data_IF_462934793137
#
_entry.id   IF_462934793137
#
_cell.length_a   1.000
_cell.length_b   1.000
_cell.length_c   1.000
_cell.angle_alpha   90.00
_cell.angle_beta   90.00
_cell.angle_gamma   90.00
#
_symmetry.space_group_name_H-M   'P 1'
#
loop_
_entity.id
_entity.type
_entity.pdbx_description
1 polymer ?
#
# COMPACT_ATOMS: atom_id res chain seq x y z
N UNK A 1 -3.71 7.49 21.17
CA UNK A 1 -2.57 8.04 20.00
C UNK A 1 -1.02 8.27 20.77
N UNK A 2 -0.83 7.84 22.06
CA UNK A 2 0.90 8.32 22.25
C UNK A 2 1.35 6.45 22.22
N UNK A 3 0.80 5.74 21.81
CA UNK A 3 1.37 4.47 21.76
C UNK A 3 2.84 4.48 20.66
N UNK A 4 2.28 5.73 19.49
CA UNK A 4 3.11 5.64 18.46
C UNK A 4 4.30 6.48 19.17
N UNK A 5 5.72 6.92 18.81
CA UNK A 5 7.00 7.41 19.18
C UNK A 5 7.00 8.14 17.76
N UNK A 6 6.00 8.57 17.74
CA UNK A 6 5.98 9.59 15.91
C UNK A 6 4.70 10.72 15.78
N UNK A 7 4.77 11.99 15.09
CA UNK A 7 3.89 12.67 14.69
C UNK A 7 3.01 11.50 13.40
N UNK A 8 1.73 11.08 14.38
CA UNK A 8 0.61 10.35 13.22
C UNK A 8 0.03 11.24 12.64
N UNK A 9 -0.08 10.74 11.17
CA UNK A 9 -1.48 11.30 10.22
C UNK A 9 -2.05 9.86 9.44
N UNK A 10 -3.05 9.94 10.11
CA UNK A 10 -4.05 9.27 9.20
C UNK A 10 -4.95 9.49 8.39
N UNK A 11 -5.27 8.95 7.36
CA UNK A 11 -5.79 9.35 5.58
C UNK A 11 -7.06 8.40 5.79
N UNK A 12 -7.46 8.75 5.36
CA UNK A 12 -9.29 7.78 5.44
C UNK A 12 -9.20 8.24 3.46
N UNK A 13 -9.65 6.68 3.06
CA UNK A 13 -9.84 6.49 1.40
C UNK A 13 -10.77 7.69 1.07
N UNK A 14 -10.42 8.86 0.40
CA UNK A 14 -11.45 9.38 -0.34
C UNK A 14 -12.11 9.11 -1.54
N UNK A 15 -12.00 8.03 -2.07
CA UNK A 15 -12.80 7.69 -2.79
C UNK A 15 -14.00 6.96 -2.50
N UNK A 16 -14.07 6.25 -1.30
CA UNK A 16 -15.16 6.05 -0.33
C UNK A 16 -16.20 7.34 -0.36
N UNK A 17 -15.80 8.23 0.36
CA UNK A 17 -16.71 9.26 0.48
C UNK A 17 -17.49 9.88 -0.75
N UNK A 18 -16.95 10.20 -2.35
CA UNK A 18 -17.56 10.16 -3.41
C UNK A 18 -18.54 9.14 -4.07
N UNK A 19 -18.41 7.69 -3.40
CA UNK A 19 -19.06 6.35 -4.39
C UNK A 19 -19.22 5.77 -2.71
N UNK A 20 -20.43 5.88 -2.56
CA UNK A 20 -20.85 6.02 -0.56
C UNK A 20 -21.12 4.04 -0.98
N UNK A 21 -21.10 3.75 -2.43
CA UNK A 21 -22.04 2.36 -2.27
C UNK A 21 -20.54 0.85 -2.23
N UNK A 22 -19.35 2.08 -2.55
CA UNK A 22 -17.95 1.14 -2.22
C UNK A 22 -17.72 0.55 -0.80
N UNK A 23 -17.12 -0.62 -0.49
CA UNK A 23 -16.87 -0.63 0.60
C UNK A 23 -15.16 -0.35 0.95
N UNK A 24 -14.30 -0.46 -0.44
CA UNK A 24 -13.01 -0.57 -0.63
C UNK A 24 -12.88 0.10 -2.01
N UNK A 25 -11.99 1.58 -1.63
CA UNK A 25 -11.47 2.40 -2.81
C UNK A 25 -10.15 1.84 -3.35
N UNK A 26 -9.50 1.43 -2.95
CA UNK A 26 -7.56 1.46 -2.92
C UNK A 26 -7.30 2.67 -3.88
N UNK A 27 -7.56 3.86 -3.20
CA UNK A 27 -7.54 5.36 -3.49
C UNK A 27 -8.25 5.43 -5.16
N UNK A 28 -8.58 4.75 -5.81
CA UNK A 28 -8.98 5.16 -6.89
C UNK A 28 -10.16 6.42 -7.15
N UNK A 29 -9.94 7.47 -6.41
CA UNK A 29 -11.72 8.77 -6.48
C UNK A 29 -12.25 8.84 -7.48
N UNK A 30 -10.98 8.57 -9.08
CA UNK A 30 -12.10 8.41 -10.45
C UNK A 30 -11.35 8.05 -11.00
N UNK A 31 -12.23 7.78 -12.30
CA UNK A 31 -11.38 7.55 -13.74
C UNK A 31 -9.87 7.88 -13.95
N UNK A 32 -9.88 9.63 -13.67
CA UNK A 32 -9.04 10.27 -13.89
C UNK A 32 -7.80 10.26 -12.60
N UNK A 33 -8.41 10.88 -11.43
CA UNK A 33 -8.06 10.98 -10.08
C UNK A 33 -7.40 9.78 -9.48
N UNK A 34 -6.37 9.71 -8.89
CA UNK A 34 -5.80 8.56 -8.36
C UNK A 34 -5.38 9.25 -6.67
N UNK A 35 -5.96 9.06 -5.55
CA UNK A 35 -5.64 9.78 -4.39
C UNK A 35 -4.30 9.90 -3.88
N UNK A 36 -3.68 8.39 -4.32
CA UNK A 36 -2.41 8.48 -3.18
C UNK A 36 -1.31 9.86 -3.94
N UNK A 37 -1.48 10.57 -5.20
CA UNK A 37 -1.16 11.84 -5.69
C UNK A 37 -1.27 13.13 -4.39
N UNK A 38 -2.90 12.89 -4.08
CA UNK A 38 -3.04 14.08 -3.08
C UNK A 38 -2.84 13.70 -2.02
N UNK A 39 -2.28 12.09 -1.11
CA UNK A 39 -1.56 11.84 -0.10
C UNK A 39 -0.62 12.52 0.74
N UNK A 40 0.40 12.24 -0.70
CA UNK A 40 1.62 13.14 -0.55
C UNK A 40 1.88 14.19 -0.89
N UNK A 41 0.97 15.25 -1.76
CA UNK A 41 0.63 16.39 -1.80
C UNK A 41 0.26 17.06 -0.28
N UNK A 42 -0.48 16.25 0.72
CA UNK A 42 -1.12 16.72 1.81
C UNK A 42 0.06 16.45 2.89
N UNK A 43 0.65 14.98 2.74
CA UNK A 43 1.95 14.81 3.71
C UNK A 43 3.27 15.73 3.55
N UNK A 44 3.53 16.24 2.43
CA UNK A 44 4.12 17.41 2.27
C UNK A 44 3.82 18.92 3.01
N UNK A 45 2.75 19.19 2.68
CA UNK A 45 2.33 20.60 3.29
C UNK A 45 2.26 20.11 4.65
N UNK A 46 2.01 19.19 5.32
CA UNK A 46 2.10 18.80 7.19
C UNK A 46 3.12 18.85 7.24
N UNK A 47 4.28 18.47 6.45
CA UNK A 47 5.80 18.50 6.98
C UNK A 47 6.13 19.74 6.97
N UNK A 48 6.19 20.48 5.92
CA UNK A 48 6.68 22.05 5.93
C UNK A 48 5.60 23.10 6.64
N UNK A 49 4.48 22.67 7.06
CA UNK A 49 4.00 23.49 8.10
C UNK A 49 4.23 23.73 9.36
N UNK A 50 4.86 22.66 10.11
CA UNK A 50 5.04 21.79 11.26
C UNK A 50 6.63 21.22 10.87
N UNK A 51 7.03 21.39 10.57
CA UNK A 51 8.60 21.30 10.50
C UNK A 51 9.13 19.89 11.04
N UNK A 52 7.96 19.32 10.37
CA UNK A 52 8.09 17.28 10.37
C UNK A 52 9.32 16.99 9.82
N UNK A 53 9.75 16.05 10.20
CA UNK A 53 10.84 14.63 9.91
C UNK A 53 10.67 14.46 8.13
N UNK A 54 11.73 14.67 7.52
CA UNK A 54 12.01 13.94 6.27
C UNK A 54 11.33 12.63 5.63
N UNK A 55 11.08 12.15 4.47
CA UNK A 55 11.05 11.21 3.53
C UNK A 55 11.69 9.77 4.59
N UNK A 56 12.97 10.01 4.53
CA UNK A 56 13.74 9.15 5.20
C UNK A 56 13.64 8.77 6.51
N UNK A 57 12.91 9.53 7.37
CA UNK A 57 12.16 9.03 9.03
C UNK A 57 10.72 9.27 8.67
N UNK A 58 9.83 8.62 7.89
CA UNK A 58 8.63 8.43 7.39
C UNK A 58 8.64 6.66 7.29
N UNK A 59 7.50 6.57 8.01
CA UNK A 59 7.02 5.35 8.12
C UNK A 59 5.29 4.93 7.78
N UNK A 60 4.96 4.54 6.42
CA UNK A 60 3.56 4.31 5.99
C UNK A 60 3.43 3.13 6.21
N UNK A 61 2.13 3.11 7.05
CA UNK A 61 1.60 1.81 7.27
C UNK A 61 -0.14 1.82 7.06
N UNK A 62 -0.33 0.62 6.40
CA UNK A 62 -1.75 -0.41 6.27
C UNK A 62 -1.47 -1.78 5.98
N UNK A 63 -3.26 -2.23 6.19
CA UNK A 63 -3.30 -3.45 6.15
C UNK A 63 -4.46 -3.59 5.22
N UNK A 64 -4.57 -4.62 4.49
CA UNK A 64 -5.67 -5.24 2.91
C UNK A 64 -5.44 -4.07 1.97
N UNK A 65 -6.20 -3.06 1.87
CA UNK A 65 -6.43 -1.95 1.20
C UNK A 65 -5.77 -0.73 1.53
N UNK A 66 -5.46 -0.47 2.52
CA UNK A 66 -4.63 0.24 3.58
C UNK A 66 -2.94 0.42 3.07
N UNK A 67 -2.77 -1.28 2.63
CA UNK A 67 -1.30 -2.32 2.82
C UNK A 67 -0.98 -0.98 0.88
N UNK A 68 -2.06 -1.25 0.65
CA UNK A 68 -2.05 -1.02 -1.35
C UNK A 68 -1.47 0.30 -1.42
N UNK A 69 -2.31 1.66 -0.49
CA UNK A 69 -2.59 2.60 -0.62
C UNK A 69 -0.89 2.94 -0.04
N UNK A 70 -0.68 2.04 1.21
CA UNK A 70 0.86 3.10 1.68
C UNK A 70 1.85 2.29 1.33
N UNK A 71 2.29 1.25 0.45
CA UNK A 71 3.29 1.16 -0.53
C UNK A 71 3.39 1.57 -1.83
N UNK A 72 2.00 2.70 -2.20
CA UNK A 72 2.06 3.16 -3.32
C UNK A 72 2.24 5.02 -2.95
N UNK A 73 2.07 5.48 -1.54
CA UNK A 73 2.34 6.91 -0.99
C UNK A 73 3.95 6.18 -0.59
N UNK A 74 4.37 5.46 -0.64
CA UNK A 74 6.11 5.22 0.40
C UNK A 74 6.23 5.43 -1.74
N UNK A 75 6.16 4.56 -2.21
CA UNK A 75 6.96 5.15 -3.69
C UNK A 75 7.04 6.25 -4.05
N UNK A 76 6.11 7.29 -4.04
CA UNK A 76 6.06 8.76 -4.13
C UNK A 76 6.92 9.46 -3.35
N UNK A 77 6.88 9.27 -2.32
CA UNK A 77 7.45 9.80 -0.83
C UNK A 77 8.94 9.29 -1.00
N UNK A 78 9.50 9.45 -1.63
CA UNK A 78 11.00 8.60 -2.22
C UNK A 78 12.09 8.80 -0.95
N UNK A 79 12.64 7.79 -0.48
CA UNK A 79 13.17 7.53 0.99
C UNK A 79 12.67 7.42 2.05
N UNK A 80 11.00 7.13 2.37
CA UNK A 80 10.40 6.35 3.36
C UNK A 80 10.46 5.07 2.98
N UNK A 81 9.92 4.67 4.06
CA UNK A 81 9.53 3.57 4.04
C UNK A 81 8.27 2.68 4.11
N UNK A 82 7.50 1.87 3.94
CA UNK A 82 6.56 0.95 4.45
C UNK A 82 6.29 -0.15 5.09
N UNK A 83 5.52 -0.52 6.36
CA UNK A 83 5.22 -1.73 6.66
C UNK A 83 3.74 -1.71 6.71
N UNK A 84 3.39 -3.39 5.91
CA UNK A 84 1.80 -3.48 5.24
C UNK A 84 1.69 -4.47 5.87
N UNK A 85 0.05 -5.07 6.22
CA UNK A 85 0.14 -6.39 6.69
C UNK A 85 -0.88 -7.10 5.94
N UNK A 86 -0.98 -8.16 5.06
CA UNK A 86 -1.59 -9.19 4.15
C UNK A 86 -2.46 -7.54 3.20
N UNK A 87 -1.21 -6.97 2.51
CA UNK A 87 -1.60 -6.16 1.59
C UNK A 87 -2.55 -6.37 0.28
N UNK A 88 -3.37 -5.99 -0.59
CA UNK A 88 -3.61 -6.31 -1.82
C UNK A 88 -2.41 -5.30 -2.74
N UNK A 89 -1.27 -5.89 -2.75
CA UNK A 89 -0.46 -5.70 -3.94
C UNK A 89 -0.52 -5.64 -5.04
N UNK A 90 -1.87 -6.05 -5.77
CA UNK A 90 -2.31 -5.77 -7.17
C UNK A 90 -3.99 -6.19 -6.35
N UNK A 91 -4.18 -4.57 -6.39
CA UNK A 91 -6.23 -4.96 -6.30
C UNK A 91 -7.05 -5.41 -7.19
N UNK A 92 -6.61 -5.60 -7.89
CA UNK A 92 -7.33 -6.53 -9.41
C UNK A 92 -7.17 -8.07 -9.27
N UNK A 93 -6.34 -9.04 -8.65
CA UNK A 93 -6.70 -9.99 -8.41
C UNK A 93 -7.12 -10.05 -6.72
N UNK A 94 -7.41 -9.09 -6.15
CA UNK A 94 -8.70 -9.23 -5.02
C UNK A 94 -9.95 -10.17 -5.15
N UNK A 95 -10.19 -10.28 -4.50
CA UNK A 95 -11.96 -10.46 -4.58
C UNK A 95 -13.25 -9.51 -5.12
N UNK A 96 -13.60 -10.71 -6.40
CA UNK A 96 -14.06 -10.14 -7.57
C UNK A 96 -14.97 -9.42 -7.16
N UNK A 97 -16.19 -9.35 -5.84
CA UNK A 97 -17.02 -8.26 -5.71
C UNK A 97 -16.55 -6.95 -5.62
N UNK A 98 -15.44 -7.03 -5.32
CA UNK A 98 -15.32 -5.35 -4.36
C UNK A 98 -14.34 -5.08 -6.03
N UNK A 99 -13.64 -5.20 -6.65
CA UNK A 99 -12.85 -4.98 -7.59
C UNK A 99 -14.19 -4.98 -8.78
N UNK A 100 -15.37 -5.28 -9.08
CA UNK A 100 -16.70 -5.65 -10.08
C UNK A 100 -17.41 -3.71 -9.72
N UNK A 101 -17.18 -4.07 -8.36
CA UNK A 101 -17.74 -2.47 -7.28
C UNK A 101 -17.18 -1.39 -7.91
N UNK A 102 -15.82 -1.59 -7.88
CA UNK A 102 -14.75 -0.36 -8.16
C UNK A 102 -15.11 -0.04 -9.31
N UNK A 103 -14.70 -0.90 -10.94
CA UNK A 103 -14.71 -1.20 -12.10
C UNK A 103 -16.04 -0.03 -12.23
N UNK A 104 -16.96 -0.80 -11.59
CA UNK A 104 -18.85 0.12 -12.16
C UNK A 104 -18.98 1.39 -11.55
N UNK A 105 -17.95 1.63 -10.27
CA UNK A 105 -18.75 3.46 -9.65
C UNK A 105 -17.52 3.91 -10.13
N UNK A 106 -16.10 3.76 -10.14
CA UNK A 106 -15.01 4.39 -10.76
C UNK A 106 -14.69 4.34 -12.02
N UNK A 107 -14.54 3.32 -12.63
CA UNK A 107 -13.87 3.04 -14.12
C UNK A 107 -15.61 2.71 -15.43
N UNK A 108 -16.38 3.47 -14.74
CA UNK A 108 -17.55 3.40 -15.59
C UNK A 108 -17.82 2.13 -16.17
N UNK A 109 -17.57 1.03 -15.65
CA UNK A 109 -17.75 -0.41 -16.25
C UNK A 109 -16.85 -0.86 -16.86
N UNK A 110 -15.90 -0.50 -17.33
CA UNK A 110 -14.58 -1.31 -17.93
C UNK A 110 -14.22 -2.34 -17.65
N UNK A 111 -14.12 -2.99 -18.59
CA UNK A 111 -13.24 -4.61 -18.10
C UNK A 111 -11.69 -4.27 -17.60
N UNK A 112 -11.47 -5.32 -16.80
CA UNK A 112 -9.94 -4.90 -15.80
C UNK A 112 -8.87 -4.62 -16.65
N UNK A 113 -8.71 -5.90 -17.60
CA UNK A 113 -7.94 -5.66 -18.87
C UNK A 113 -7.94 -4.41 -19.60
N UNK A 114 -8.78 -3.47 -19.38
CA UNK A 114 -8.76 -2.32 -20.20
C UNK A 114 -8.24 -1.82 -19.26
N UNK A 115 -8.37 -1.11 -17.69
CA UNK A 115 -7.64 -0.71 -16.74
C UNK A 115 -6.39 -0.65 -16.51
N UNK A 116 -5.72 -2.56 -16.54
CA UNK A 116 -4.54 -2.81 -16.15
C UNK A 116 -3.68 -2.17 -17.68
N UNK A 117 -3.87 -2.53 -18.88
CA UNK A 117 -3.11 -1.61 -20.30
C UNK A 117 -3.37 0.25 -19.70
N UNK A 118 -4.07 0.40 -19.60
CA UNK A 118 -4.45 2.44 -19.72
C UNK A 118 -3.94 2.89 -18.70
N UNK A 119 -3.80 2.21 -17.52
CA UNK A 119 -3.27 2.49 -16.30
C UNK A 119 -2.72 1.81 -15.01
N UNK A 120 -1.44 1.01 -15.73
CA UNK A 120 -1.22 -0.51 -15.09
C UNK A 120 -0.35 0.51 -13.38
N UNK A 121 -0.05 1.19 -13.52
CA UNK A 121 0.50 2.11 -12.37
C UNK A 121 -0.52 2.00 -11.10
N UNK A 122 -1.79 2.52 -11.43
CA UNK A 122 -2.86 2.37 -10.33
C UNK A 122 -3.13 0.73 -9.79
N UNK A 123 -3.14 0.03 -10.53
CA UNK A 123 -3.30 -1.37 -10.16
C UNK A 123 -2.82 -2.34 -9.19
N UNK A 124 -0.95 -2.61 -9.81
CA UNK A 124 -0.08 -3.03 -9.27
C UNK A 124 1.09 -2.16 -9.19
N UNK A 125 1.59 -2.67 -7.44
CA UNK A 125 2.46 -2.01 -7.12
C UNK A 125 4.16 -1.87 -8.26
N UNK A 126 4.22 -3.00 -8.84
CA UNK A 126 5.60 -3.02 -9.30
C UNK A 126 5.54 -2.26 -10.74
N UNK A 127 3.84 -1.93 -11.19
CA UNK A 127 4.20 -1.09 -12.46
C UNK A 127 4.01 -0.05 -11.84
N UNK A 128 3.55 1.05 -10.61
CA UNK A 128 4.20 1.89 -10.42
C UNK A 128 5.39 1.96 -10.07
N UNK A 129 6.38 0.99 -9.94
CA UNK A 129 7.81 1.30 -9.17
C UNK A 129 8.30 1.59 -10.69
N UNK A 130 7.82 1.23 -11.38
CA UNK A 130 8.63 1.27 -13.14
C UNK A 130 8.03 2.66 -13.31
N UNK A 131 6.64 3.11 -13.45
CA UNK A 131 6.08 4.40 -13.90
C UNK A 131 6.90 5.80 -13.20
N UNK A 132 6.97 4.99 -11.63
CA UNK A 132 7.65 6.24 -10.97
C UNK A 132 9.35 6.22 -11.11
N UNK A 133 9.90 5.20 -11.37
CA UNK A 133 11.24 5.18 -11.35
C UNK A 133 11.79 5.33 -9.90
N UNK A 134 11.50 4.13 -9.01
CA UNK A 134 11.47 4.04 -7.69
C UNK A 134 11.10 3.27 -7.14
N UNK A 135 11.81 1.75 -6.39
CA UNK A 135 11.01 1.20 -5.31
C UNK A 135 11.51 1.79 -3.69
N UNK A 136 10.22 1.87 -3.21
CA UNK A 136 10.47 1.80 -1.85
C UNK A 136 11.08 0.60 -0.96
N UNK A 137 11.79 1.38 0.33
CA UNK A 137 11.49 0.14 1.13
C UNK A 137 10.43 -0.12 1.89
N UNK A 138 10.13 -1.91 1.88
CA UNK A 138 8.63 -2.28 2.25
C UNK A 138 8.94 -3.40 2.78
N UNK A 139 8.46 -3.91 3.94
CA UNK A 139 8.04 -5.21 5.06
C UNK A 139 7.05 -5.39 4.60
N UNK A 140 6.97 -6.67 4.28
CA UNK A 140 5.55 -7.34 3.97
C UNK A 140 4.98 -8.02 5.16
N UNK A 141 4.09 -7.60 6.16
CA UNK A 141 4.08 -9.12 6.66
C UNK A 141 2.76 -9.85 6.28
N UNK A 142 2.76 -11.38 6.22
CA UNK A 142 1.74 -11.99 5.29
C UNK A 142 1.43 -12.94 6.13
N UNK A 143 0.18 -13.67 6.78
CA UNK A 143 -0.28 -14.61 7.16
C UNK A 143 -0.59 -15.64 6.32
N UNK A 144 0.53 -16.22 6.12
CA UNK A 144 0.58 -17.70 4.95
C UNK A 144 -0.32 -19.06 5.43
N UNK A 145 -1.25 -18.47 6.73
CA UNK A 145 -2.60 -19.38 6.42
C UNK A 145 -3.87 -18.69 5.82
N UNK A 146 -4.24 -18.15 5.21
CA UNK A 146 -4.72 -17.15 4.63
C UNK A 146 -4.34 -17.64 2.84
N UNK A 147 -4.88 -19.02 2.61
CA UNK A 147 -5.06 -18.81 1.39
C UNK A 147 -5.23 -18.44 0.21
N UNK A 148 -5.97 -17.21 0.19
CA UNK A 148 -6.42 -16.61 -0.47
C UNK A 148 -5.29 -14.82 -0.73
N UNK A 149 -4.62 -14.37 -0.01
CA UNK A 149 -3.49 -14.05 -0.16
C UNK A 149 -2.21 -14.29 -0.67
N UNK A 150 -1.99 -15.72 0.01
CA UNK A 150 -0.54 -16.16 -0.53
C UNK A 150 -1.03 -16.53 -2.08
N UNK A 151 -2.37 -17.40 -3.15
CA UNK A 151 -2.43 -17.36 -3.83
C UNK A 151 -2.81 -15.97 -4.87
N UNK A 152 -3.33 -15.02 -4.29
CA UNK A 152 -3.78 -13.70 -5.39
C UNK A 152 -2.76 -12.66 -5.13
N UNK A 153 -1.92 -12.64 -3.78
CA UNK A 153 -0.98 -11.34 -4.02
C UNK A 153 0.43 -11.67 -3.69
N UNK A 154 0.79 -12.90 -2.52
CA UNK A 154 2.11 -13.16 -2.47
C UNK A 154 3.04 -13.54 -3.67
N UNK A 155 2.26 -15.06 -4.37
CA UNK A 155 2.16 -15.65 -5.35
C UNK A 155 2.83 -15.21 -6.91
N UNK A 156 1.59 -14.02 -6.97
CA UNK A 156 2.07 -12.70 -8.35
C UNK A 156 3.01 -11.90 -8.02
N UNK A 157 3.29 -11.55 -6.80
CA UNK A 157 4.01 -10.45 -6.91
C UNK A 157 5.31 -10.97 -6.96
N UNK A 158 5.82 -12.09 -5.99
CA UNK A 158 7.28 -12.64 -6.42
C UNK A 158 7.09 -12.82 -7.54
N UNK A 159 6.50 -13.64 -8.57
CA UNK A 159 6.81 -13.55 -10.06
C UNK A 159 7.16 -11.97 -10.64
N UNK A 160 6.11 -11.52 -10.46
CA UNK A 160 6.90 -9.69 -10.79
C UNK A 160 8.14 -9.40 -10.42
N UNK A 161 8.34 -9.84 -8.93
CA UNK A 161 9.52 -9.16 -8.40
C UNK A 161 11.03 -9.97 -9.38
N UNK A 162 10.59 -11.25 -9.53
CA UNK A 162 11.69 -12.23 -10.34
C UNK A 162 12.01 -11.57 -11.46
N UNK A 163 11.52 -11.11 -12.58
CA UNK A 163 11.35 -10.63 -13.60
C UNK A 163 11.75 -9.34 -13.05
N UNK A 164 12.04 -8.27 -12.42
CA UNK A 164 12.14 -6.64 -12.28
C UNK A 164 13.33 -6.42 -12.62
N UNK A 165 14.09 -6.33 -13.81
CA UNK A 165 15.31 -5.81 -14.26
C UNK A 165 15.38 -4.19 -13.76
N UNK A 166 14.34 -3.65 -13.77
CA UNK A 166 14.13 -2.27 -13.46
C UNK A 166 15.12 -1.06 -12.29
N UNK A 167 15.49 -0.49 -12.69
CA UNK A 167 16.04 0.92 -11.54
C UNK A 167 17.40 0.51 -11.21
N UNK A 168 18.18 -0.51 -11.77
CA UNK A 168 19.69 -0.72 -11.50
C UNK A 168 20.06 -1.32 -10.10
N UNK A 169 18.91 -1.32 -9.14
CA UNK A 169 19.16 -1.27 -7.39
C UNK A 169 18.65 -2.42 -7.50
N UNK A 170 18.72 -3.43 -6.24
CA UNK A 170 17.98 -4.92 -5.73
C UNK A 170 17.02 -4.00 -5.19
N UNK A 171 15.13 -4.25 -5.69
CA UNK A 171 14.27 -4.09 -4.58
C UNK A 171 14.50 -4.17 -3.17
N UNK A 172 14.35 -3.50 -2.28
CA UNK A 172 14.03 -3.49 -0.92
C UNK A 172 12.86 -4.11 -0.13
N UNK A 173 12.27 -5.12 -0.52
CA UNK A 173 11.01 -5.59 -0.78
C UNK A 173 11.75 -6.58 0.59
N UNK A 174 11.18 -6.87 2.20
CA UNK A 174 11.09 -8.04 2.94
C UNK A 174 9.66 -8.47 2.59
N UNK A 175 10.01 -9.82 2.67
CA UNK A 175 8.59 -10.60 3.52
C UNK A 175 8.72 -11.32 5.00
N UNK A 176 7.69 -10.86 5.68
CA UNK A 176 7.90 -11.30 7.03
C UNK A 176 7.04 -12.25 6.87
N UNK A 177 7.03 -13.68 7.10
CA UNK A 177 5.79 -14.87 6.47
C UNK A 177 5.18 -15.60 8.08
N UNK A 178 4.06 -15.33 8.76
CA UNK A 178 3.50 -15.87 10.22
C UNK A 178 2.53 -16.69 9.25
N UNK A 179 2.39 -17.61 10.56
CA UNK A 179 0.93 -18.89 10.37
C UNK A 179 0.17 -18.35 11.09
N UNK A 180 -1.26 -18.05 11.16
CA UNK A 180 -2.04 -18.08 12.29
C UNK A 180 -3.97 -18.46 11.80
N UNK A 181 -4.43 -19.52 11.73
CA UNK A 181 -5.62 -19.90 11.17
C UNK A 181 -6.86 -18.91 11.27
N UNK A 182 -6.41 -19.00 12.85
CA UNK A 182 -7.91 -18.25 13.64
C UNK A 182 -7.44 -16.64 12.91
N UNK A 183 -6.89 -15.80 12.57
CA UNK A 183 -6.45 -14.73 12.20
C UNK A 183 -6.93 -14.56 10.70
N UNK A 184 -6.59 -15.49 9.78
CA UNK A 184 -6.98 -15.82 8.31
C UNK A 184 -6.51 -14.35 7.63
N UNK A 185 -7.22 -13.70 7.00
CA UNK A 185 -7.22 -12.38 6.20
C UNK A 185 -6.80 -11.02 7.03
N UNK A 186 -7.28 -11.17 8.85
CA UNK A 186 -6.90 -10.21 9.70
C UNK A 186 -5.67 -9.87 9.30
N UNK A 187 -5.39 -8.61 9.83
CA UNK A 187 -3.49 -8.02 9.82
C UNK A 187 -3.28 -8.65 11.60
N UNK A 188 -1.97 -8.37 11.74
CA UNK A 188 -1.98 -8.96 13.30
C UNK A 188 -2.00 -7.70 14.31
N UNK A 189 -2.47 -8.28 15.37
CA UNK A 189 -3.38 -7.15 16.19
C UNK A 189 -2.38 -6.40 17.15
N UNK A 190 -3.34 -5.15 17.29
CA UNK A 190 -2.66 -3.33 17.37
C UNK A 190 -1.65 -3.76 18.03
N UNK A 191 -1.34 -4.72 19.09
CA UNK A 191 -0.12 -4.13 19.93
C UNK A 191 1.24 -4.82 19.60
N UNK A 192 1.26 -6.03 18.20
CA UNK A 192 1.92 -6.72 17.57
C UNK A 192 2.17 -5.64 16.29
N UNK A 193 1.45 -4.92 16.12
CA UNK A 193 1.63 -3.72 14.83
C UNK A 193 2.28 -2.42 15.08
N UNK A 194 1.91 -1.98 16.35
CA UNK A 194 2.45 -1.25 17.20
C UNK A 194 3.79 -0.78 17.23
N UNK A 195 4.14 -2.55 18.04
CA UNK A 195 5.55 -2.55 18.22
C UNK A 195 6.62 -2.64 17.09
N UNK A 196 5.94 -3.37 16.12
CA UNK A 196 6.83 -3.25 14.92
C UNK A 196 6.96 -2.21 14.19
N UNK A 197 5.74 -1.23 14.09
CA UNK A 197 6.20 0.40 13.41
C UNK A 197 7.16 1.00 14.66
N UNK A 198 7.14 0.89 15.66
CA UNK A 198 7.92 1.74 16.96
C UNK A 198 9.46 1.31 16.71
N UNK A 199 9.28 0.02 16.58
CA UNK A 199 11.03 -0.83 15.99
C UNK A 199 11.35 0.38 14.90
N UNK A 200 10.68 -0.17 13.85
CA UNK A 200 10.83 0.86 12.83
C UNK A 200 11.60 2.29 12.67
N UNK A 201 10.30 2.87 13.71
CA UNK A 201 10.39 4.20 13.86
C UNK A 201 12.18 4.53 14.56
N UNK A 202 12.60 3.58 15.95
CA UNK A 202 13.32 3.48 16.93
C UNK A 202 15.14 3.58 15.36
N UNK A 203 15.04 2.14 15.12
CA UNK A 203 15.73 2.39 13.85
C UNK A 203 16.52 3.25 13.12
N UNK A 204 15.44 4.67 12.50
CA UNK A 204 15.16 5.16 11.41
C UNK A 204 15.73 6.50 12.12
N UNK A 205 15.91 6.40 13.71
CA UNK A 205 16.22 7.32 14.78
C UNK A 205 17.78 7.29 14.77
N UNK A 206 18.10 6.42 14.54
CA UNK A 206 19.30 5.62 14.55
C UNK A 206 20.12 5.85 13.54
N UNK A 207 20.11 6.48 12.25
CA UNK A 207 20.51 6.32 11.76
C UNK A 207 21.10 8.13 10.64
#
# INVERSE_FOLDING_TARGET
>A
MDEFEATVVQIADPTMLKHERLQIGWAQNSEKEWAIDAYYDVILALRERFDLADSDKTVHYGSSAGGFQAVCCAAKDRGSTAIVNNPQLDWSLYNERFVNALLRDVFNGSEIEEVRTRQPWRVNVIDLFEHVGYVPKTEVLLNIASAGDVEQQLKPILSRLEGFESLGKKPTFSFNLYHDVNMGHNPLGKPYTIQKINRELERLRSE
#
